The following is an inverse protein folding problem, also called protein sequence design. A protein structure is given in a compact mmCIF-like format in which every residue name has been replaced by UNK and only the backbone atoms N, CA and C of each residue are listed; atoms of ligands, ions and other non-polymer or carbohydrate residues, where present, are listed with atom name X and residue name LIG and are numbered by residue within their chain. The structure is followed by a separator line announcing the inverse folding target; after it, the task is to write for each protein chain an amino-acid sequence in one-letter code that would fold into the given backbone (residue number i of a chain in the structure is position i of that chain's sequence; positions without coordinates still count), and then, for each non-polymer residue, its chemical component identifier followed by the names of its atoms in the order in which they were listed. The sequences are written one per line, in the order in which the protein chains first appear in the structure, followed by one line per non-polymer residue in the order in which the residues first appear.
data_IF_346230008284
#
_entry.id   IF_346230008284
#
_cell.length_a   1.000
_cell.length_b   1.000
_cell.length_c   1.000
_cell.angle_alpha   90.00
_cell.angle_beta   90.00
_cell.angle_gamma   90.00
#
_symmetry.space_group_name_H-M   'P 1'
#
loop_
_entity.id
_entity.type
_entity.pdbx_description
1 polymer ?
#
# COMPACT_ATOMS: atom_id res chain seq x y z
N UNK A 1 23.20 7.04 -12.12
CA UNK A 1 21.67 5.54 -11.83
C UNK A 1 20.87 6.63 -10.82
N UNK A 2 19.33 6.44 -11.03
CA UNK A 2 18.24 7.11 -9.81
C UNK A 2 18.42 5.45 -9.81
N UNK A 3 18.36 5.18 -8.48
CA UNK A 3 17.88 4.01 -7.66
C UNK A 3 16.52 3.43 -7.88
N UNK A 4 15.65 2.55 -7.54
CA UNK A 4 14.61 2.21 -7.34
C UNK A 4 14.17 3.09 -6.89
N UNK A 5 12.87 3.89 -7.24
CA UNK A 5 12.47 4.41 -5.75
C UNK A 5 11.09 3.91 -5.05
N UNK A 6 12.15 4.07 -3.88
CA UNK A 6 11.26 3.08 -2.85
C UNK A 6 10.58 4.43 -1.78
N UNK A 7 8.93 4.09 -2.06
CA UNK A 7 7.86 4.97 -1.19
C UNK A 7 7.69 4.19 0.06
N UNK A 8 7.30 4.99 0.70
CA UNK A 8 6.61 4.36 1.84
C UNK A 8 4.86 4.86 2.78
N UNK A 9 4.02 4.28 2.49
CA UNK A 9 3.29 4.49 3.24
C UNK A 9 2.63 4.96 4.66
N UNK A 10 3.20 5.78 5.76
CA UNK A 10 3.06 6.06 7.14
C UNK A 10 1.40 6.25 7.23
N UNK A 11 0.71 5.70 8.36
CA UNK A 11 -0.34 5.76 8.30
C UNK A 11 -1.09 5.12 9.84
N UNK A 12 -1.87 5.97 10.19
CA UNK A 12 -2.70 5.72 11.64
C UNK A 12 -3.97 5.27 11.79
N UNK A 13 -4.66 5.18 12.33
CA UNK A 13 -5.92 3.92 12.35
C UNK A 13 -6.91 5.30 11.99
N UNK A 14 -6.78 6.83 11.36
CA UNK A 14 -7.86 7.39 11.17
C UNK A 14 -7.69 7.15 9.90
N UNK A 15 -6.94 6.89 8.81
CA UNK A 15 -6.59 6.76 7.58
C UNK A 15 -7.58 6.08 7.14
N UNK A 16 -7.97 6.36 5.68
CA UNK A 16 -8.72 5.37 5.22
C UNK A 16 -8.03 4.68 4.21
N UNK A 17 -8.63 3.23 4.35
CA UNK A 17 -7.82 2.02 4.15
C UNK A 17 -7.99 1.86 2.40
N UNK A 18 -8.76 1.98 2.01
CA UNK A 18 -9.00 2.10 0.77
C UNK A 18 -8.64 3.20 -0.53
N UNK A 19 -7.59 4.19 0.29
CA UNK A 19 -6.54 5.01 -0.42
C UNK A 19 -5.20 4.30 -0.19
N UNK A 20 -4.97 4.16 1.31
CA UNK A 20 -3.75 3.03 1.49
C UNK A 20 -3.55 2.65 0.60
N UNK A 21 -4.41 1.37 -0.01
CA UNK A 21 -4.25 0.17 -0.71
C UNK A 21 -3.81 0.39 -2.14
N UNK A 22 -5.01 1.53 -2.41
CA UNK A 22 -4.60 2.21 -3.88
C UNK A 22 -2.99 2.65 -4.01
N UNK A 23 -2.65 3.67 -2.98
CA UNK A 23 -1.51 4.15 -3.11
C UNK A 23 -0.20 2.85 -3.37
N UNK A 24 -0.59 2.06 -2.67
CA UNK A 24 0.40 0.78 -2.36
C UNK A 24 0.68 -0.06 -3.71
N UNK A 25 -0.76 0.09 -4.54
CA UNK A 25 -0.85 -0.82 -5.85
C UNK A 25 -0.34 0.62 -6.79
N UNK A 26 -0.49 1.62 -6.71
CA UNK A 26 0.09 2.42 -7.65
C UNK A 26 1.51 1.76 -7.82
N UNK A 27 1.93 2.61 -6.36
CA UNK A 27 3.64 2.26 -6.67
C UNK A 27 4.12 0.67 -7.09
N UNK A 28 3.44 -0.31 -6.86
CA UNK A 28 3.79 -1.58 -7.34
C UNK A 28 3.72 -1.72 -8.52
N UNK A 29 3.06 -0.84 -9.52
CA UNK A 29 3.07 -0.49 -11.13
C UNK A 29 3.64 0.00 -11.99
N UNK A 30 4.44 0.89 -11.10
CA UNK A 30 5.71 1.78 -11.43
C UNK A 30 6.82 0.99 -11.90
N UNK A 31 7.09 -0.09 -10.97
CA UNK A 31 8.95 -0.66 -11.31
C UNK A 31 8.26 -2.28 -11.08
N UNK A 32 8.54 -2.81 -11.76
CA UNK A 32 8.98 -4.57 -11.31
C UNK A 32 9.61 -4.36 -10.01
N UNK A 33 10.87 -3.88 -9.74
CA UNK A 33 11.15 -4.14 -8.22
C UNK A 33 10.66 -3.63 -7.61
N UNK A 34 9.46 -2.49 -7.46
CA UNK A 34 8.99 -1.59 -6.83
C UNK A 34 8.81 -2.73 -5.24
N UNK A 35 9.07 -2.14 -4.23
CA UNK A 35 8.45 -2.37 -2.63
C UNK A 35 7.38 -1.57 -1.98
N UNK A 36 6.74 -1.54 -2.50
CA UNK A 36 5.54 -0.44 -1.70
C UNK A 36 5.42 -0.86 -0.11
N UNK A 37 5.56 0.22 0.55
CA UNK A 37 5.47 -0.42 2.25
C UNK A 37 4.69 0.40 2.76
N UNK A 38 3.38 -0.67 3.65
CA UNK A 38 2.66 0.13 4.97
C UNK A 38 3.40 0.50 6.06
N UNK A 39 3.56 1.52 6.89
CA UNK A 39 3.92 1.20 8.27
C UNK A 39 2.76 1.55 8.92
N UNK A 40 1.97 1.33 10.07
CA UNK A 40 1.00 1.14 11.32
C UNK A 40 1.19 0.96 12.43
N UNK A 41 1.09 1.66 13.18
CA UNK A 41 1.03 0.96 14.66
C UNK A 41 -0.28 0.26 14.54
N UNK A 42 -1.66 0.77 13.80
CA UNK A 42 -2.64 -0.04 14.07
C UNK A 42 -2.83 -1.27 13.27
N UNK A 43 -2.96 -2.41 14.13
CA UNK A 43 -3.21 -3.27 13.52
C UNK A 43 -5.09 -3.59 12.55
N UNK A 44 -5.41 -2.87 13.43
CA UNK A 44 -7.01 -2.98 12.75
C UNK A 44 -6.73 -2.19 11.32
N UNK A 45 -6.14 -0.97 11.40
CA UNK A 45 -5.89 -0.66 10.12
C UNK A 45 -5.32 -1.46 8.92
N UNK A 46 -3.89 -2.15 9.33
CA UNK A 46 -3.54 -3.01 8.79
C UNK A 46 -4.22 -3.93 7.74
N UNK A 47 -4.98 -4.88 8.93
CA UNK A 47 -5.77 -5.91 8.48
C UNK A 47 -7.23 -5.53 7.22
N UNK A 48 -7.52 -4.05 7.57
CA UNK A 48 -8.68 -3.27 6.43
C UNK A 48 -7.39 -3.40 4.93
N UNK A 49 -6.49 -2.71 5.12
CA UNK A 49 -5.76 -2.68 4.02
C UNK A 49 -5.52 -3.93 3.06
N UNK A 50 -5.23 -4.50 3.92
CA UNK A 50 -5.18 -6.15 3.21
C UNK A 50 -6.04 -6.94 2.63
N UNK A 51 -6.74 -6.31 3.13
CA UNK A 51 -8.48 -6.64 2.61
C UNK A 51 -9.23 -6.00 1.46
N UNK A 52 -8.58 -4.64 1.60
CA UNK A 52 -8.79 -3.70 0.58
C UNK A 52 -8.00 -4.13 -0.70
N UNK A 53 -7.06 -4.67 -0.68
CA UNK A 53 -5.50 -5.33 -1.33
C UNK A 53 -5.78 -6.45 -2.16
N UNK A 54 -6.58 -7.44 -1.28
CA UNK A 54 -6.89 -9.29 -1.94
C UNK A 54 -8.17 -8.37 -3.03
N UNK A 55 -9.32 -7.88 -2.52
CA UNK A 55 -10.10 -7.17 -3.01
C UNK A 55 -10.42 -6.33 -4.61
N UNK A 56 -9.20 -5.83 -4.50
CA UNK A 56 -8.93 -5.03 -6.23
C UNK A 56 -7.91 -5.63 -6.96
N UNK A 57 -6.91 -6.41 -6.13
CA UNK A 57 -5.90 -7.51 -6.97
C UNK A 57 -7.02 -8.74 -7.49
N UNK A 58 -8.17 -8.87 -7.15
CA UNK A 58 -8.78 -9.83 -7.63
C UNK A 58 -9.65 -9.33 -8.69
N UNK A 59 -9.74 -8.25 -9.25
CA UNK A 59 -10.26 -7.62 -10.19
C UNK A 59 -9.75 -7.20 -10.91
N UNK A 60 -7.76 -7.46 -10.77
CA UNK A 60 -7.41 -7.14 -12.17
C UNK A 60 -6.91 -8.36 -12.57
#
# INVERSE_FOLDING_TARGET
MYGPTETVVLADETSNATLCAADLIAQAEHDPLAKPVLITTSKQLAGRVTSELITRLQTF
#
